data_IF_091235486914
#
_entry.id   IF_091235486914
#
_cell.length_a   1.000
_cell.length_b   1.000
_cell.length_c   1.000
_cell.angle_alpha   90.00
_cell.angle_beta   90.00
_cell.angle_gamma   90.00
#
_symmetry.space_group_name_H-M   'P 1'
#
loop_
_entity.id
_entity.type
_entity.pdbx_description
1 polymer ?
#
# COMPACT_ATOMS: atom_id res chain seq x y z
N UNK A 1 26.87 -3.19 5.67
CA UNK A 1 25.86 -3.48 5.18
C UNK A 1 25.55 -4.48 6.74
N UNK A 2 25.71 -5.18 7.40
CA UNK A 2 26.03 -6.23 8.60
C UNK A 2 25.69 -5.22 10.00
N UNK A 3 26.45 -4.02 10.32
CA UNK A 3 25.70 -3.60 11.35
C UNK A 3 24.62 -2.94 11.45
N UNK A 4 24.12 -2.34 10.42
CA UNK A 4 22.12 -1.46 9.62
C UNK A 4 21.72 -3.04 10.55
N UNK A 5 21.90 -3.86 10.11
CA UNK A 5 20.50 -4.90 10.47
C UNK A 5 20.90 -5.25 11.70
N UNK A 6 21.97 -5.06 12.75
CA UNK A 6 21.91 -5.59 13.78
C UNK A 6 21.11 -4.97 15.22
N UNK A 7 20.91 -3.72 14.45
CA UNK A 7 20.21 -2.45 14.98
C UNK A 7 18.51 -2.12 14.27
N UNK A 8 18.43 -2.83 13.57
CA UNK A 8 17.03 -2.89 12.90
C UNK A 8 16.00 -3.67 13.72
N UNK A 9 15.18 -2.42 13.85
CA UNK A 9 13.66 -2.50 14.41
C UNK A 9 12.96 -3.70 13.59
N UNK A 10 12.69 -4.92 14.01
CA UNK A 10 11.60 -5.96 13.38
C UNK A 10 10.34 -5.48 14.00
N UNK A 11 9.64 -5.54 13.03
CA UNK A 11 8.07 -5.39 13.09
C UNK A 11 7.08 -6.84 12.57
N UNK A 12 6.64 -7.58 13.40
CA UNK A 12 5.93 -8.86 13.05
C UNK A 12 4.63 -8.75 12.60
N UNK A 13 4.42 -9.33 10.78
CA UNK A 13 3.30 -9.38 10.56
C UNK A 13 2.60 -10.48 10.67
N UNK A 14 2.40 -10.97 11.90
CA UNK A 14 2.19 -12.60 12.13
C UNK A 14 0.47 -12.30 12.71
N UNK A 15 -0.01 -11.74 12.84
CA UNK A 15 -1.78 -11.30 13.21
C UNK A 15 -2.50 -11.19 11.99
N UNK A 16 -3.54 -11.34 12.24
CA UNK A 16 -4.81 -11.17 11.67
C UNK A 16 -4.81 -10.11 11.19
N UNK A 17 -4.96 -8.86 10.45
CA UNK A 17 -4.85 -7.33 10.10
C UNK A 17 -6.22 -7.65 9.63
N UNK A 18 -7.56 -7.45 9.73
CA UNK A 18 -8.68 -7.08 9.21
C UNK A 18 -9.04 -5.24 9.11
N UNK A 19 -9.59 -4.81 8.60
CA UNK A 19 -10.34 -3.55 8.27
C UNK A 19 -10.48 -3.41 9.67
N UNK A 20 -10.54 -2.08 10.72
CA UNK A 20 -10.81 -1.71 11.96
C UNK A 20 -9.44 -1.31 13.04
N UNK A 21 -10.37 -0.64 13.74
CA UNK A 21 -9.57 0.37 15.18
C UNK A 21 -8.14 -0.59 14.81
N UNK A 22 -7.91 -1.90 15.52
CA UNK A 22 -6.95 -2.60 16.00
C UNK A 22 -5.51 -2.53 14.79
N UNK A 23 -6.62 -2.54 13.61
CA UNK A 23 -5.47 -2.42 12.11
C UNK A 23 -4.72 -0.81 11.90
N UNK A 24 -5.85 -0.24 12.56
CA UNK A 24 -5.47 1.22 12.33
C UNK A 24 -4.14 1.59 13.42
N UNK A 25 -4.68 1.38 14.81
CA UNK A 25 -3.60 1.39 15.16
C UNK A 25 -2.40 0.34 15.24
N UNK A 26 -2.18 -0.81 14.82
CA UNK A 26 -1.00 -1.05 14.59
C UNK A 26 -0.11 -0.24 13.49
N UNK A 27 -1.12 -0.24 12.72
CA UNK A 27 -0.38 1.15 10.83
C UNK A 27 0.15 2.25 12.05
N UNK A 28 -0.46 2.75 12.96
CA UNK A 28 0.01 3.72 13.29
C UNK A 28 1.08 3.65 14.09
N UNK A 29 1.33 2.60 14.49
CA UNK A 29 2.74 2.00 15.46
C UNK A 29 3.59 1.72 14.60
N UNK A 30 3.76 1.57 13.44
CA UNK A 30 4.44 0.93 12.51
C UNK A 30 5.07 2.06 11.88
N UNK A 31 3.69 3.20 11.11
CA UNK A 31 4.85 4.28 10.60
C UNK A 31 4.92 5.31 11.83
N UNK A 32 4.73 5.49 13.09
CA UNK A 32 5.88 6.15 13.98
C UNK A 32 7.05 5.72 14.05
N UNK A 33 7.75 4.56 13.83
CA UNK A 33 8.83 3.98 13.87
C UNK A 33 9.76 4.93 12.89
N UNK A 34 9.23 5.62 11.54
CA UNK A 34 9.85 5.73 10.45
C UNK A 34 10.58 7.12 11.49
N UNK A 35 9.84 7.97 12.09
CA UNK A 35 10.26 9.17 12.70
C UNK A 35 11.11 9.15 13.88
N UNK A 36 11.46 7.99 14.21
CA UNK A 36 12.52 7.79 14.74
C UNK A 36 14.14 7.97 15.46
N UNK A 37 14.41 8.91 15.44
CA UNK A 37 15.72 9.11 14.66
C UNK A 37 17.30 7.58 15.36
N UNK A 38 16.56 7.02 15.92
CA UNK A 38 17.72 6.17 16.78
C UNK A 38 17.51 4.53 16.00
N UNK A 39 16.26 4.58 14.98
CA UNK A 39 16.20 3.08 14.25
C UNK A 39 17.20 3.65 13.01
N UNK A 40 17.91 3.14 12.25
CA UNK A 40 17.92 2.93 11.17
C UNK A 40 17.65 2.38 9.97
N UNK A 41 17.27 1.14 10.70
CA UNK A 41 16.45 -0.05 9.60
C UNK A 41 15.16 -0.58 10.11
N UNK A 42 14.08 -1.01 9.23
CA UNK A 42 13.07 -1.68 9.39
C UNK A 42 12.63 -2.53 8.59
N UNK A 43 12.25 -3.85 9.78
CA UNK A 43 12.15 -5.10 9.39
C UNK A 43 10.79 -5.67 9.38
N UNK A 44 10.04 -5.33 8.22
CA UNK A 44 8.67 -6.04 8.32
C UNK A 44 8.77 -7.30 7.92
N UNK A 45 8.59 -8.30 9.09
CA UNK A 45 8.28 -9.36 9.55
C UNK A 45 7.45 -10.29 8.95
N UNK A 46 7.09 -11.33 7.35
CA UNK A 46 6.03 -11.49 7.01
C UNK A 46 6.39 -13.33 7.05
N UNK A 47 7.41 -13.22 8.21
CA UNK A 47 7.45 -15.11 7.88
C UNK A 47 6.45 -16.10 8.60
N UNK A 48 5.87 -15.36 9.64
CA UNK A 48 4.53 -15.53 10.55
C UNK A 48 3.46 -15.74 10.17
N UNK A 49 3.22 -15.26 8.41
CA UNK A 49 2.22 -14.06 8.29
C UNK A 49 1.02 -15.27 8.45
N UNK A 50 -0.07 -14.60 9.13
CA UNK A 50 -0.96 -14.94 9.20
C UNK A 50 -2.10 -14.94 7.75
N UNK A 51 -2.88 -13.04 8.01
CA UNK A 51 -3.63 -12.69 7.27
C UNK A 51 -3.59 -11.48 7.24
N UNK A 52 -3.44 -10.92 6.20
CA UNK A 52 -3.13 -9.30 6.14
C UNK A 52 -4.74 -8.69 4.93
N UNK A 53 -5.27 -8.11 5.42
CA UNK A 53 -6.71 -7.45 4.64
C UNK A 53 -5.79 -6.79 2.90
N UNK A 54 -5.99 -7.26 2.15
CA UNK A 54 -5.34 -7.06 0.78
C UNK A 54 -5.27 -5.04 0.64
N UNK A 55 -6.17 -4.24 0.83
CA UNK A 55 -6.12 -3.42 1.19
C UNK A 55 -4.47 -2.73 2.18
N UNK A 56 -3.74 -3.14 3.05
CA UNK A 56 -3.47 -2.93 3.57
C UNK A 56 -1.93 -3.41 3.04
N UNK A 57 -1.69 -3.80 1.46
CA UNK A 57 -0.79 -4.46 0.76
C UNK A 57 -0.11 -3.36 0.63
N UNK A 58 -1.09 -1.94 0.12
CA UNK A 58 -0.56 -0.47 -0.50
C UNK A 58 0.41 -0.34 0.56
N UNK A 59 0.03 -0.21 2.27
CA UNK A 59 0.98 0.69 3.12
C UNK A 59 1.95 -0.18 3.43
N UNK A 60 2.61 -1.84 3.58
CA UNK A 60 3.47 -2.13 3.42
C UNK A 60 4.45 -2.11 2.16
N UNK A 61 3.73 -2.02 1.39
CA UNK A 61 4.53 -1.70 -0.06
C UNK A 61 5.49 -0.43 0.42
N UNK A 62 4.33 1.02 0.29
CA UNK A 62 4.88 2.16 0.74
C UNK A 62 5.97 2.43 1.47
N UNK A 63 5.86 1.44 2.14
CA UNK A 63 7.05 1.81 3.69
C UNK A 63 8.24 1.91 2.98
N UNK A 64 8.60 1.09 1.46
CA UNK A 64 9.94 1.35 0.87
C UNK A 64 10.37 2.19 0.56
N UNK A 65 9.74 3.51 0.04
CA UNK A 65 9.84 4.22 -0.22
C UNK A 65 9.38 5.57 0.74
N UNK A 66 9.36 5.77 2.03
CA UNK A 66 8.66 5.91 3.01
C UNK A 66 10.26 5.93 3.80
N UNK A 67 10.79 4.99 3.90
CA UNK A 67 11.98 4.57 4.39
C UNK A 67 13.15 5.06 3.70
N UNK A 68 13.32 5.14 2.10
CA UNK A 68 13.99 6.13 0.98
C UNK A 68 14.34 7.37 2.04
N UNK A 69 13.04 7.97 1.49
CA UNK A 69 12.52 9.45 2.22
C UNK A 69 13.36 9.52 3.46
N UNK A 70 13.45 9.10 4.85
CA UNK A 70 13.45 9.25 6.17
C UNK A 70 14.80 8.85 6.32
N UNK A 71 16.03 8.17 5.15
CA UNK A 71 17.08 7.57 5.29
C UNK A 71 17.14 6.33 5.97
N UNK A 72 15.91 5.48 6.23
CA UNK A 72 16.11 3.97 6.80
C UNK A 72 15.77 3.15 5.79
N UNK A 73 16.79 2.43 6.00
CA UNK A 73 16.62 0.81 5.27
C UNK A 73 14.97 -0.29 5.44
N UNK A 74 14.35 -0.34 4.59
CA UNK A 74 13.42 -1.07 4.95
C UNK A 74 13.60 -2.16 4.22
N UNK A 75 13.27 -3.49 4.74
CA UNK A 75 13.48 -5.14 4.24
C UNK A 75 12.49 -5.93 4.57
N UNK A 76 11.64 -6.33 3.81
CA UNK A 76 10.31 -7.39 3.62
C UNK A 76 11.04 -8.58 3.89
N UNK A 77 11.20 -8.97 5.07
CA UNK A 77 11.17 -10.74 5.54
C UNK A 77 10.14 -11.77 4.98
N UNK A 78 10.66 -12.74 4.59
CA UNK A 78 9.05 -13.65 4.27
C UNK A 78 10.06 -15.28 4.40
N UNK A 79 9.16 -16.19 4.62
CA UNK A 79 9.37 -17.55 4.77
C UNK A 79 8.55 -18.18 3.01
N UNK A 80 10.00 -18.37 2.48
CA UNK A 80 9.43 -19.31 1.35
C UNK A 80 8.44 -20.68 0.98
N UNK A 81 8.81 -21.23 2.66
CA UNK A 81 7.61 -22.29 2.74
C UNK A 81 6.49 -21.61 3.32
N UNK A 82 6.00 -20.54 3.58
CA UNK A 82 4.61 -20.32 3.65
C UNK A 82 3.97 -19.47 2.67
N UNK A 83 3.28 -20.09 2.26
CA UNK A 83 2.36 -20.35 0.91
C UNK A 83 1.71 -19.16 1.26
N UNK A 84 1.27 -18.67 2.01
CA UNK A 84 0.12 -17.75 2.26
C UNK A 84 1.04 -15.97 2.23
N UNK A 85 2.07 -16.22 3.14
CA UNK A 85 2.77 -15.00 2.98
C UNK A 85 3.47 -14.45 1.23
N UNK A 86 3.52 -15.52 0.65
CA UNK A 86 4.43 -15.80 -1.19
C UNK A 86 2.89 -15.27 -1.48
N UNK A 87 1.65 -16.02 -1.45
CA UNK A 87 0.81 -15.72 -2.39
C UNK A 87 0.37 -13.93 -1.68
N UNK A 88 0.11 -13.62 -1.21
CA UNK A 88 0.01 -11.73 -0.07
C UNK A 88 1.27 -11.43 -1.16
N UNK A 89 2.56 -12.03 -1.32
CA UNK A 89 3.46 -11.29 -2.06
C UNK A 89 3.49 -10.62 -3.51
N UNK A 90 3.30 -11.68 -3.85
CA UNK A 90 2.75 -12.00 -5.18
C UNK A 90 1.96 -11.17 -6.00
N UNK A 91 0.62 -11.49 -4.91
CA UNK A 91 -0.77 -10.77 -5.65
C UNK A 91 -0.52 -9.33 -5.47
N UNK A 92 0.01 -8.87 -4.62
CA UNK A 92 0.59 -7.51 -4.52
C UNK A 92 1.43 -6.82 -5.48
N UNK A 93 2.13 -7.40 -6.14
CA UNK A 93 3.24 -7.32 -6.68
C UNK A 93 4.40 -6.80 -6.04
N UNK A 94 4.34 -6.73 -4.68
CA UNK A 94 5.85 -6.45 -4.07
C UNK A 94 6.96 -7.03 -3.94
N UNK A 95 6.80 -8.14 -4.61
CA UNK A 95 8.03 -9.36 -5.17
C UNK A 95 8.54 -8.81 -6.44
N UNK A 96 8.05 -7.80 -7.16
CA UNK A 96 8.80 -7.09 -8.53
C UNK A 96 9.61 -6.07 -8.04
N UNK A 97 8.64 -5.04 -7.39
CA UNK A 97 9.34 -3.96 -6.64
C UNK A 97 10.83 -4.02 -5.66
N UNK A 98 10.52 -5.30 -5.05
CA UNK A 98 12.04 -5.56 -4.15
C UNK A 98 13.52 -6.32 -5.14
N UNK A 99 13.13 -6.14 -6.11
CA UNK A 99 14.69 -6.95 -7.03
C UNK A 99 14.08 -8.82 -6.02
N UNK A 100 13.30 -9.05 -5.67
CA UNK A 100 13.46 -10.01 -5.18
C UNK A 100 12.73 -11.52 -6.13
N UNK A 101 12.99 -11.44 -7.24
CA UNK A 101 13.53 -11.98 -8.32
C UNK A 101 12.73 -13.34 -9.23
N UNK A 102 11.31 -13.36 -8.58
CA UNK A 102 10.27 -14.34 -9.36
C UNK A 102 8.75 -13.35 -9.63
N UNK A 103 8.48 -13.42 -10.70
CA UNK A 103 7.52 -12.92 -11.93
C UNK A 103 6.72 -14.17 -11.27
N UNK A 104 5.89 -14.70 -10.21
CA UNK A 104 5.05 -15.33 -10.17
C UNK A 104 3.79 -14.47 -11.37
N UNK A 105 3.18 -15.02 -12.26
CA UNK A 105 2.07 -14.49 -13.32
C UNK A 105 1.03 -13.62 -11.99
N UNK A 106 1.02 -11.93 -12.29
CA UNK A 106 0.22 -11.23 -11.61
C UNK A 106 -1.32 -12.27 -12.01
N UNK A 107 -1.90 -12.38 -11.48
CA UNK A 107 -3.38 -12.86 -11.58
C UNK A 107 -3.86 -11.54 -12.55
N UNK A 108 -4.53 -11.54 -13.65
CA UNK A 108 -5.11 -10.93 -14.59
C UNK A 108 -6.11 -10.03 -14.36
N UNK A 109 -7.11 -10.44 -12.83
CA UNK A 109 -7.78 -9.78 -12.38
C UNK A 109 -7.67 -8.68 -11.18
N UNK A 110 -6.19 -8.46 -10.84
CA UNK A 110 -5.76 -7.92 -10.22
C UNK A 110 -4.65 -6.54 -10.60
N UNK A 111 -4.93 -5.61 -9.67
CA UNK A 111 -4.33 -4.04 -10.20
C UNK A 111 -3.24 -4.26 -8.81
N UNK A 112 -1.94 -4.32 -9.65
CA UNK A 112 -0.34 -4.61 -8.64
C UNK A 112 0.09 -3.34 -8.14
N UNK A 113 0.80 -3.58 -7.38
CA UNK A 113 1.30 -2.25 -6.45
C UNK A 113 1.72 -1.45 -7.53
N UNK A 114 1.40 0.04 -7.73
CA UNK A 114 1.33 0.87 -8.29
C UNK A 114 1.83 2.30 -7.75
N UNK A 115 3.13 3.00 -8.02
CA UNK A 115 3.13 4.39 -7.23
C UNK A 115 3.53 5.45 -8.59
N UNK A 116 2.04 6.22 -8.15
CA UNK A 116 2.30 7.69 -8.66
C UNK A 116 2.82 8.50 -8.76
N UNK A 117 3.84 9.81 -9.20
CA UNK A 117 4.23 10.47 -9.24
C UNK A 117 3.11 11.68 -9.57
N UNK A 118 2.46 11.42 -10.63
CA UNK A 118 1.49 12.80 -11.21
C UNK A 118 0.04 12.08 -11.81
N UNK A 119 -0.95 12.81 -11.56
CA UNK A 119 -2.12 12.38 -11.33
C UNK A 119 -2.25 11.77 -12.88
N UNK A 120 -2.22 12.02 -13.94
CA UNK A 120 -2.13 11.75 -15.38
C UNK A 120 -1.37 10.48 -15.56
N UNK A 121 -0.91 10.00 -14.66
CA UNK A 121 0.04 8.40 -14.11
C UNK A 121 -1.36 7.48 -14.24
N UNK A 122 -2.29 8.20 -13.57
CA UNK A 122 -3.26 6.71 -13.04
C UNK A 122 -4.14 6.81 -13.88
N UNK A 123 -4.09 7.19 -15.12
CA UNK A 123 -5.37 6.93 -16.00
C UNK A 123 -5.53 5.69 -16.35
N UNK A 124 -4.41 4.83 -17.02
CA UNK A 124 -4.64 3.62 -17.43
C UNK A 124 -4.84 2.52 -15.67
N UNK A 125 -4.60 2.94 -14.91
CA UNK A 125 -4.79 1.89 -14.09
C UNK A 125 -6.35 1.99 -13.41
N UNK A 126 -6.43 3.58 -14.00
CA UNK A 126 -8.60 3.47 -13.53
C UNK A 126 -8.79 2.74 -14.18
N UNK A 127 -8.25 2.87 -15.60
CA UNK A 127 -9.20 1.87 -16.71
C UNK A 127 -9.13 0.25 -16.42
N UNK A 128 -7.83 -0.16 -15.96
CA UNK A 128 -7.44 -1.50 -14.91
C UNK A 128 -8.31 -1.89 -14.13
N UNK A 129 -8.76 -0.61 -12.77
CA UNK A 129 -9.52 -0.68 -11.66
C UNK A 129 -10.93 -1.79 -12.87
N UNK A 130 -11.22 -1.12 -13.64
CA UNK A 130 -13.07 -1.25 -14.16
C UNK A 130 -13.08 -2.52 -14.70
N UNK A 131 -11.52 -2.86 -15.84
CA UNK A 131 -11.65 -3.62 -16.08
C UNK A 131 -11.44 -5.29 -15.69
N UNK A 132 -10.96 -5.11 -14.35
CA UNK A 132 -11.43 -6.23 -13.23
C UNK A 132 -12.26 -6.40 -12.36
N UNK A 133 -13.36 -5.27 -12.76
CA UNK A 133 -14.64 -5.63 -11.81
C UNK A 133 -15.26 -6.73 -12.44
N UNK A 134 -16.02 -7.31 -11.62
CA UNK A 134 -16.39 -8.57 -11.24
C UNK A 134 -17.82 -8.94 -12.14
N UNK A 135 -18.09 -7.84 -12.58
CA UNK A 135 -19.55 -7.72 -12.99
C UNK A 135 -19.31 -6.82 -14.33
N UNK A 136 -19.78 -6.99 -15.97
CA UNK A 136 -19.95 -6.08 -17.30
C UNK A 136 -20.51 -5.18 -16.49
N UNK A 137 -20.03 -3.71 -16.62
CA UNK A 137 -20.22 -2.54 -16.47
C UNK A 137 -20.51 -1.89 -17.96
N UNK A 138 -21.94 -1.28 -17.97
CA UNK A 138 -22.83 -0.57 -18.72
C UNK A 138 -22.14 0.95 -18.94
N UNK A 139 -21.86 1.68 -19.99
CA UNK A 139 -21.13 2.72 -20.37
C UNK A 139 -21.14 3.77 -19.16
N UNK A 140 -22.67 3.91 -18.41
CA UNK A 140 -22.87 4.96 -17.87
C UNK A 140 -22.60 4.77 -16.66
N UNK A 141 -22.75 3.92 -16.26
CA UNK A 141 -21.53 2.69 -14.79
C UNK A 141 -20.09 3.29 -15.03
N UNK A 142 -20.05 2.90 -15.97
CA UNK A 142 -18.26 3.27 -16.38
C UNK A 142 -17.84 4.32 -16.04
N UNK A 143 -18.72 5.23 -16.77
CA UNK A 143 -18.03 6.94 -16.47
C UNK A 143 -18.48 7.41 -15.44
N UNK A 144 -19.29 6.94 -14.39
CA UNK A 144 -19.45 7.29 -13.30
C UNK A 144 -18.28 6.83 -12.12
N UNK A 145 -17.70 5.52 -12.43
CA UNK A 145 -17.03 4.84 -11.65
C UNK A 145 -15.71 5.62 -11.78
N UNK A 146 -15.14 5.83 -13.05
CA UNK A 146 -14.60 6.46 -13.89
C UNK A 146 -14.02 8.29 -13.02
N UNK A 147 -15.05 8.69 -12.95
CA UNK A 147 -14.78 10.01 -12.22
C UNK A 147 -14.86 9.97 -10.54
N UNK A 148 -15.23 9.08 -10.06
CA UNK A 148 -15.42 8.50 -8.54
C UNK A 148 -14.21 8.30 -8.30
N UNK A 149 -13.97 7.01 -8.95
CA UNK A 149 -11.97 6.91 -8.74
C UNK A 149 -10.99 7.99 -8.61
N UNK A 150 -11.38 8.64 -10.13
CA UNK A 150 -10.11 9.52 -10.81
C UNK A 150 -10.65 10.66 -9.21
N UNK A 151 -11.57 10.92 -8.96
CA UNK A 151 -11.89 12.37 -7.25
C UNK A 151 -10.66 11.95 -6.34
N UNK A 152 -10.76 10.22 -6.23
CA UNK A 152 -10.42 9.45 -5.24
C UNK A 152 -8.74 9.87 -5.72
N UNK A 153 -7.89 9.76 -7.04
CA UNK A 153 -6.81 9.69 -6.88
C UNK A 153 -6.30 11.43 -6.16
N UNK A 154 -7.09 12.54 -7.41
CA UNK A 154 -7.01 13.62 -7.27
C UNK A 154 -7.17 14.27 -5.80
N UNK A 155 -8.00 14.28 -5.17
CA UNK A 155 -7.89 14.16 -4.14
C UNK A 155 -6.46 13.49 -3.26
N UNK A 156 -6.19 11.99 -3.50
CA UNK A 156 -4.42 11.97 -2.91
C UNK A 156 -3.76 13.16 -3.48
N UNK A 157 -3.31 13.61 -4.13
CA UNK A 157 -2.86 14.37 -4.85
C UNK A 157 -2.98 16.21 -4.36
N UNK A 158 -3.82 16.20 -4.83
CA UNK A 158 -4.14 18.24 -4.05
C UNK A 158 -4.21 17.92 -2.79
N UNK A 159 -4.51 17.06 -2.12
CA UNK A 159 -4.47 16.70 -0.27
C UNK A 159 -4.01 16.56 0.35
N UNK A 160 -3.32 15.17 -0.56
CA UNK A 160 -2.08 14.42 0.74
C UNK A 160 -1.39 15.16 0.81
N UNK A 161 -0.45 16.01 -0.20
CA UNK A 161 0.78 16.50 -0.24
C UNK A 161 1.94 15.33 -0.33
N UNK A 162 1.90 14.08 -0.33
CA UNK A 162 3.03 13.49 -0.49
C UNK A 162 4.04 13.55 -0.74
N UNK A 163 5.49 13.77 -0.29
CA UNK A 163 6.47 13.86 -0.96
C UNK A 163 7.07 11.95 -1.88
N UNK A 164 6.53 11.15 -1.45
CA UNK A 164 7.00 10.10 -1.66
C UNK A 164 5.68 9.39 -2.79
N UNK A 165 4.84 10.13 -3.45
CA UNK A 165 3.57 10.07 -4.27
C UNK A 165 2.73 9.85 -3.48
N UNK A 166 1.42 9.12 -4.80
CA UNK A 166 0.22 8.33 -4.27
C UNK A 166 0.26 6.67 -4.45
N UNK A 167 -0.21 5.64 -4.08
CA UNK A 167 0.22 4.22 -4.54
C UNK A 167 -1.34 3.53 -4.30
N UNK A 168 -1.18 3.06 -5.38
CA UNK A 168 -2.44 1.91 -5.15
C UNK A 168 -2.33 0.43 -5.60
N UNK A 169 -3.23 -0.36 -4.95
CA UNK A 169 -2.94 -2.29 -5.11
C UNK A 169 -4.31 -2.02 -5.34
N UNK A 170 -4.84 -3.42 -5.87
CA UNK A 170 -6.46 -3.81 -6.22
C UNK A 170 -6.50 -5.87 -6.19
N UNK A 171 -7.39 -6.57 -5.69
CA UNK A 171 -7.05 -7.41 -5.72
C UNK A 171 -8.93 -8.16 -5.93
N UNK A 172 -9.12 -9.39 -6.62
CA UNK A 172 -10.34 -9.97 -6.24
C UNK A 172 -10.32 -11.06 -5.14
N UNK A 173 -11.25 -11.07 -3.90
CA UNK A 173 -11.50 -11.97 -3.08
C UNK A 173 -12.21 -13.16 -3.97
N UNK A 174 -11.68 -14.64 -2.89
CA UNK A 174 -12.69 -15.55 -3.28
C UNK A 174 -13.93 -15.30 -3.06
N UNK A 175 -14.99 -14.38 -3.03
CA UNK A 175 -16.56 -13.62 -2.70
C UNK A 175 -16.72 -13.04 -4.02
N UNK A 176 -15.60 -13.31 -5.40
CA UNK A 176 -15.91 -12.50 -6.30
C UNK A 176 -16.13 -10.69 -5.98
N UNK A 177 -15.55 -10.08 -4.91
CA UNK A 177 -15.23 -8.67 -4.61
C UNK A 177 -13.83 -8.38 -4.73
N UNK A 178 -14.29 -6.96 -5.95
CA UNK A 178 -13.30 -6.01 -6.12
C UNK A 178 -12.55 -5.24 -4.93
N UNK A 179 -11.48 -5.49 -4.65
CA UNK A 179 -11.16 -4.00 -3.87
C UNK A 179 -10.36 -3.56 -3.87
N UNK A 180 -10.34 -1.85 -4.02
CA UNK A 180 -9.02 -1.41 -4.61
C UNK A 180 -8.17 -0.36 -2.99
N UNK A 181 -7.30 -0.28 -3.32
CA UNK A 181 -6.72 0.82 -2.17
C UNK A 181 -5.91 1.76 -2.50
N UNK A 182 -6.51 3.28 -2.05
CA UNK A 182 -5.32 4.15 -2.84
C UNK A 182 -4.80 4.79 -1.69
N UNK A 183 -3.50 5.24 -1.69
CA UNK A 183 -2.72 5.48 -0.30
C UNK A 183 -1.67 6.50 -0.34
N UNK A 184 -1.89 7.99 0.29
CA UNK A 184 -0.81 8.96 0.28
C UNK A 184 0.00 8.77 1.47
N UNK A 185 1.08 9.34 1.67
CA UNK A 185 1.82 9.27 2.83
C UNK A 185 1.93 10.96 3.30
N UNK A 186 0.53 11.78 3.24
CA UNK A 186 1.13 13.40 3.42
C UNK A 186 0.73 13.57 4.59
N UNK A 187 -0.14 14.55 4.63
CA UNK A 187 -0.54 15.76 5.88
C UNK A 187 -2.03 15.40 5.78
N UNK A 188 -2.33 14.75 5.62
CA UNK A 188 -4.27 14.12 6.21
C UNK A 188 -5.01 14.72 6.06
N UNK A 189 -6.15 14.69 6.16
CA UNK A 189 -7.77 15.71 6.53
C UNK A 189 -7.60 16.54 7.70
N UNK A 190 -7.21 16.12 8.74
CA UNK A 190 -6.80 16.93 9.95
C UNK A 190 -6.09 18.13 9.94
N UNK A 191 -5.10 17.96 9.45
CA UNK A 191 -3.99 19.29 9.30
C UNK A 191 -4.62 20.13 7.66
N UNK A 192 -5.19 19.64 6.77
CA UNK A 192 -5.65 20.79 5.77
C UNK A 192 -6.58 21.38 6.46
N UNK A 193 -7.90 20.69 7.32
CA UNK A 193 -8.54 21.11 8.38
C UNK A 193 -8.30 22.09 9.01
N UNK A 194 -7.39 22.07 9.75
CA UNK A 194 -6.69 22.63 10.89
C UNK A 194 -6.30 24.38 10.58
N UNK A 195 -5.64 24.43 8.94
CA UNK A 195 -4.95 25.11 7.91
C UNK A 195 -6.31 25.89 7.26
N UNK A 196 -7.49 25.42 6.96
CA UNK A 196 -8.55 25.95 6.82
C UNK A 196 -9.44 27.07 7.76
N UNK A 197 -9.19 26.49 8.87
CA UNK A 197 -10.11 27.17 10.34
C UNK A 197 -9.02 28.00 10.90
N UNK A 198 -7.48 27.87 10.15
CA UNK A 198 -6.52 29.19 11.00
C UNK A 198 -6.42 28.90 12.39
N UNK A 199 -6.67 27.50 13.00
CA UNK A 199 -5.83 26.87 14.30
C UNK A 199 -4.77 26.22 13.74
N UNK A 200 -3.82 26.89 14.45
CA UNK A 200 -2.58 26.28 14.91
C UNK A 200 -2.44 25.00 15.45
#
# INVERSE_FOLDING_TARGET
MEKMIENATVIPFNMNLRPGKDSVEYFGEFYKRFDDPNIPAIICDLCEYQYIHPSYAVLIASSIYLGRQKKKKVIIKYNKSNKKSIWFLSQSGMLKHQDLGQTSSLDENNVPFVRFQKFEETLETIQQILDCAPVKLDEKLSAVLISKIGEIFSNAFTHGRSEIGVFCCGFINDSNQFTFSVYDAGVGIPYNVSQYLGSE
#
